data_IF_957423802274
#
_entry.id   IF_957423802274
#
_cell.length_a   1.000
_cell.length_b   1.000
_cell.length_c   1.000
_cell.angle_alpha   90.00
_cell.angle_beta   90.00
_cell.angle_gamma   90.00
#
_symmetry.space_group_name_H-M   'P 1'
#
loop_
_entity.id
_entity.type
_entity.pdbx_description
1 polymer ?
#
# COMPACT_ATOMS: atom_id res chain seq x y z
N UNK A 1 -11.07 -2.18 -10.27
CA UNK A 1 -11.04 -0.72 -10.07
C UNK A 1 -10.83 -0.23 -11.41
N UNK A 2 -11.96 0.33 -11.59
CA UNK A 2 -12.01 0.96 -13.10
C UNK A 2 -10.87 2.38 -13.29
N UNK A 3 -10.03 2.36 -14.47
CA UNK A 3 -9.10 3.24 -14.39
C UNK A 3 -9.78 4.75 -14.74
N UNK A 4 -9.87 6.13 -14.30
CA UNK A 4 -10.64 7.23 -14.72
C UNK A 4 -9.84 7.51 -15.86
N UNK A 5 -10.70 8.56 -17.46
CA UNK A 5 -9.59 8.68 -17.90
C UNK A 5 -10.76 10.46 -18.48
N UNK A 6 -10.23 11.35 -19.24
CA UNK A 6 -10.65 11.99 -19.62
C UNK A 6 -10.29 12.40 -20.81
N UNK A 7 -11.96 13.11 -21.39
CA UNK A 7 -11.43 13.51 -22.80
C UNK A 7 -10.70 14.62 -23.24
N UNK A 8 -10.07 14.98 -24.25
CA UNK A 8 -9.38 16.55 -24.72
C UNK A 8 -10.56 17.30 -24.02
N UNK A 9 -11.45 17.46 -24.31
CA UNK A 9 -12.71 18.54 -24.18
C UNK A 9 -12.31 18.58 -22.71
N UNK A 10 -12.43 18.04 -21.41
CA UNK A 10 -12.08 17.78 -20.30
C UNK A 10 -10.96 18.66 -19.96
N UNK A 11 -9.84 18.74 -20.31
CA UNK A 11 -8.66 19.16 -20.09
C UNK A 11 -8.29 21.17 -20.89
N UNK A 12 -9.41 21.12 -21.72
CA UNK A 12 -10.04 22.72 -22.19
C UNK A 12 -10.14 23.68 -21.21
N UNK A 13 -9.39 24.87 -20.86
CA UNK A 13 -9.54 26.20 -20.15
C UNK A 13 -11.16 26.20 -20.71
N UNK A 14 -11.69 26.47 -19.00
CA UNK A 14 -13.11 26.84 -19.11
C UNK A 14 -13.24 28.65 -18.77
N UNK A 15 -12.05 29.20 -18.38
CA UNK A 15 -12.34 30.53 -17.56
C UNK A 15 -11.10 31.31 -17.93
N UNK A 16 -10.45 32.18 -17.60
CA UNK A 16 -9.27 33.00 -17.84
C UNK A 16 -7.86 32.76 -16.69
N UNK A 17 -8.45 31.89 -15.98
CA UNK A 17 -7.79 32.02 -14.69
C UNK A 17 -6.94 30.22 -15.45
N UNK A 18 -7.12 29.89 -16.38
CA UNK A 18 -7.02 28.38 -17.02
C UNK A 18 -7.22 27.17 -16.17
N UNK A 19 -8.67 27.37 -15.46
CA UNK A 19 -9.18 26.16 -15.05
C UNK A 19 -9.62 25.28 -16.12
N UNK A 20 -9.52 23.98 -15.06
CA UNK A 20 -10.12 22.78 -16.24
C UNK A 20 -10.88 21.52 -15.51
N UNK A 21 -11.84 21.15 -15.77
CA UNK A 21 -12.58 20.19 -15.42
C UNK A 21 -12.00 18.83 -14.69
N UNK A 22 -10.63 18.68 -15.28
CA UNK A 22 -9.83 17.95 -14.89
C UNK A 22 -8.81 18.44 -13.58
N UNK A 23 -8.75 19.56 -14.08
CA UNK A 23 -7.90 20.31 -12.23
C UNK A 23 -8.59 20.21 -11.58
N UNK A 24 -10.10 20.95 -11.39
CA UNK A 24 -10.90 20.83 -10.12
C UNK A 24 -11.24 19.48 -9.83
N UNK A 25 -11.51 18.12 -10.83
CA UNK A 25 -11.98 16.71 -10.17
C UNK A 25 -10.65 16.66 -9.27
N UNK A 26 -9.17 16.53 -10.17
CA UNK A 26 -8.02 16.22 -9.26
C UNK A 26 -7.83 16.74 -7.80
N UNK A 27 -7.98 18.13 -7.90
CA UNK A 27 -7.87 18.89 -6.79
C UNK A 27 -9.41 18.24 -5.53
N UNK A 28 -10.43 18.44 -5.88
CA UNK A 28 -11.40 17.53 -4.95
C UNK A 28 -11.02 16.23 -4.70
N UNK A 29 -10.45 15.25 -5.56
CA UNK A 29 -10.05 14.06 -5.31
C UNK A 29 -9.17 14.10 -4.14
N UNK A 30 -7.46 15.02 -4.55
CA UNK A 30 -6.36 14.70 -3.55
C UNK A 30 -6.63 15.33 -2.31
N UNK A 31 -7.75 16.76 -2.11
CA UNK A 31 -8.22 17.33 -1.18
C UNK A 31 -8.56 16.22 -0.02
N UNK A 32 -9.72 15.68 -0.66
CA UNK A 32 -10.32 14.55 0.43
C UNK A 32 -9.55 13.49 0.91
N UNK A 33 -8.33 13.28 -0.20
CA UNK A 33 -7.06 11.74 0.02
C UNK A 33 -6.19 12.34 1.37
N UNK A 34 -6.22 13.98 0.85
CA UNK A 34 -5.31 14.78 1.88
C UNK A 34 -6.11 14.76 3.74
N UNK A 35 -7.27 14.62 4.10
CA UNK A 35 -8.18 14.92 4.73
C UNK A 35 -8.46 13.56 5.35
N UNK A 36 -8.12 12.18 4.47
CA UNK A 36 -8.42 10.95 5.30
C UNK A 36 -6.70 10.48 5.55
N UNK A 37 -5.98 10.55 4.48
CA UNK A 37 -5.15 9.50 4.53
C UNK A 37 -3.87 10.66 4.52
N UNK A 38 -2.72 9.84 5.47
CA UNK A 38 -1.13 10.98 5.58
C UNK A 38 -0.36 10.46 4.59
N UNK A 39 -0.67 9.12 4.21
CA UNK A 39 0.25 8.74 3.34
C UNK A 39 0.58 9.06 1.80
N UNK A 40 1.39 8.81 1.60
CA UNK A 40 2.14 9.65 0.01
C UNK A 40 1.20 8.56 -1.61
N UNK A 41 1.00 9.41 -2.11
CA UNK A 41 0.59 8.71 -3.33
C UNK A 41 1.40 8.16 -4.11
N UNK A 42 1.65 6.58 -4.84
CA UNK A 42 2.54 6.53 -5.68
C UNK A 42 1.66 6.09 -7.05
N UNK A 43 2.52 6.41 -7.80
CA UNK A 43 1.77 6.04 -9.11
C UNK A 43 2.62 5.02 -9.88
N UNK A 44 2.01 3.53 -9.84
CA UNK A 44 2.23 2.42 -10.83
C UNK A 44 1.73 2.07 -12.24
N UNK A 45 3.00 1.66 -13.15
CA UNK A 45 2.66 1.01 -14.20
C UNK A 45 1.89 -0.02 -13.96
N UNK A 46 0.74 0.07 -14.80
CA UNK A 46 -0.34 -0.47 -15.16
C UNK A 46 -0.14 -1.82 -14.82
N UNK A 47 0.83 -2.51 -15.15
CA UNK A 47 1.04 -4.32 -14.83
C UNK A 47 1.08 -4.17 -13.63
N UNK A 48 2.36 -3.21 -12.89
CA UNK A 48 2.46 -3.27 -11.76
C UNK A 48 0.80 -3.46 -10.75
N UNK A 49 0.40 -2.35 -11.28
CA UNK A 49 -1.03 -2.83 -10.92
C UNK A 49 -1.86 -4.07 -10.31
N UNK A 50 -2.01 -4.40 -11.48
CA UNK A 50 -2.28 -6.06 -11.71
C UNK A 50 -1.94 -6.83 -11.17
N UNK A 51 -0.33 -6.61 -10.95
CA UNK A 51 0.34 -7.47 -10.21
C UNK A 51 0.40 -7.55 -8.53
N UNK A 52 0.35 -6.11 -7.92
CA UNK A 52 -0.08 -5.88 -6.68
C UNK A 52 -1.49 -6.31 -6.50
N UNK A 53 -2.58 -6.19 -6.83
CA UNK A 53 -4.15 -6.70 -6.78
C UNK A 53 -3.76 -8.44 -6.40
N UNK A 54 -2.99 -9.02 -7.53
CA UNK A 54 -3.28 -10.74 -7.43
C UNK A 54 -2.37 -11.04 -6.47
N UNK A 55 -1.08 -10.06 -6.20
CA UNK A 55 -0.97 -10.58 -4.71
C UNK A 55 -1.30 -10.59 -3.25
N UNK A 56 -2.75 -9.09 -3.35
CA UNK A 56 -3.53 -8.46 -2.43
C UNK A 56 -4.60 -9.77 -2.49
N UNK A 57 -5.18 -10.18 -3.81
CA UNK A 57 -5.93 -11.43 -3.58
C UNK A 57 -5.59 -12.76 -3.26
N UNK A 58 -4.61 -13.02 -3.15
CA UNK A 58 -3.42 -14.36 -3.04
C UNK A 58 -3.44 -14.10 -1.34
N UNK A 59 -2.95 -13.24 -0.87
CA UNK A 59 -2.70 -13.04 0.47
C UNK A 59 -4.51 -12.79 1.57
N UNK A 60 -5.35 -11.94 0.62
CA UNK A 60 -6.94 -12.03 1.29
C UNK A 60 -7.77 -13.54 1.52
N UNK A 61 -7.31 -14.30 0.42
CA UNK A 61 -7.77 -15.87 0.41
C UNK A 61 -6.65 -16.90 1.23
N UNK A 62 -5.92 -16.62 2.04
CA UNK A 62 -4.85 -17.29 3.24
C UNK A 62 -5.52 -16.85 4.37
N UNK A 63 -5.04 -17.94 5.35
CA UNK A 63 -4.77 -18.43 6.85
C UNK A 63 -3.55 -17.42 7.15
N UNK A 64 -3.66 -16.04 7.75
CA UNK A 64 -1.98 -15.78 8.05
C UNK A 64 -2.14 -15.77 9.42
N UNK A 65 -0.97 -16.39 10.16
CA UNK A 65 -1.25 -16.29 11.48
C UNK A 65 0.09 -15.52 12.33
N UNK A 66 0.30 -14.79 12.95
CA UNK A 66 1.46 -13.49 13.64
C UNK A 66 1.03 -13.93 15.41
N UNK A 67 2.28 -14.43 15.51
CA UNK A 67 2.88 -14.13 17.10
C UNK A 67 3.93 -13.67 17.51
N UNK A 68 3.53 -12.63 18.01
CA UNK A 68 4.92 -11.36 18.46
C UNK A 68 5.08 -11.87 20.10
N UNK A 69 6.22 -11.86 19.98
CA UNK A 69 7.03 -11.98 21.21
C UNK A 69 7.94 -10.82 21.66
N UNK A 70 6.69 -9.92 22.92
CA UNK A 70 7.34 -9.35 23.01
C UNK A 70 8.76 -9.16 24.10
N UNK A 71 9.16 -10.14 24.17
CA UNK A 71 10.27 -10.03 25.47
C UNK A 71 11.36 -10.19 24.35
N UNK A 72 11.76 -10.81 23.17
CA UNK A 72 12.50 -10.64 22.47
C UNK A 72 12.43 -9.43 20.91
N UNK A 73 11.07 -8.80 20.95
CA UNK A 73 10.80 -8.29 19.95
C UNK A 73 11.21 -8.84 18.61
N UNK A 74 10.50 -9.83 18.47
CA UNK A 74 10.23 -10.54 17.53
C UNK A 74 8.77 -10.76 16.97
N UNK A 75 8.73 -11.14 15.69
CA UNK A 75 6.93 -11.74 15.15
C UNK A 75 7.66 -12.81 14.21
N UNK A 76 6.80 -13.55 14.80
CA UNK A 76 6.98 -14.93 13.90
C UNK A 76 5.80 -15.07 12.45
N UNK A 77 5.49 -15.29 11.69
CA UNK A 77 5.01 -15.55 10.33
C UNK A 77 4.50 -16.92 10.03
N UNK A 78 3.25 -17.18 10.34
CA UNK A 78 2.72 -18.43 9.32
C UNK A 78 1.56 -18.17 8.27
N UNK A 79 0.98 -19.03 7.28
CA UNK A 79 0.42 -18.92 6.35
C UNK A 79 -0.33 -20.21 6.08
N UNK A 80 -1.30 -20.61 5.96
CA UNK A 80 -1.98 -21.94 5.67
C UNK A 80 -1.44 -22.33 3.91
N UNK A 81 -0.86 -21.46 3.10
CA UNK A 81 -0.29 -21.51 2.11
C UNK A 81 0.90 -20.47 1.84
N UNK A 82 1.64 -20.90 0.41
CA UNK A 82 2.47 -19.60 0.07
C UNK A 82 1.66 -18.33 -0.25
N UNK A 83 2.46 -17.72 0.29
CA UNK A 83 1.77 -16.10 0.32
C UNK A 83 3.35 -15.68 -0.45
N UNK A 84 3.59 -15.31 -1.54
CA UNK A 84 4.25 -14.16 -1.67
C UNK A 84 4.01 -13.01 -1.71
N UNK A 85 5.27 -12.07 -1.41
CA UNK A 85 5.10 -10.32 -1.02
C UNK A 85 3.94 -9.78 -0.71
N UNK A 86 3.97 -10.37 0.57
CA UNK A 86 3.44 -10.06 1.78
C UNK A 86 3.83 -8.98 1.99
N UNK A 87 3.00 -7.60 1.78
CA UNK A 87 3.67 -6.80 2.78
C UNK A 87 3.48 -6.10 3.84
N UNK A 88 4.08 -6.01 4.61
CA UNK A 88 3.90 -5.46 6.27
C UNK A 88 4.94 -4.68 7.33
N UNK A 89 4.17 -3.54 7.53
CA UNK A 89 4.58 -2.55 8.48
C UNK A 89 5.05 -2.82 10.13
N UNK A 90 5.68 -2.06 9.95
CA UNK A 90 6.73 -2.64 11.61
C UNK A 90 7.70 -3.81 11.72
N UNK A 91 7.81 -4.25 10.57
CA UNK A 91 9.12 -5.06 10.81
C UNK A 91 10.55 -4.25 10.59
N UNK A 92 11.50 -4.97 10.94
CA UNK A 92 12.98 -3.88 11.02
C UNK A 92 13.56 -4.23 9.22
N UNK A 93 14.06 -3.10 8.61
CA UNK A 93 14.39 -3.07 7.03
C UNK A 93 12.87 -3.11 6.22
N UNK A 94 13.38 -3.08 4.60
CA UNK A 94 12.34 -2.79 3.45
C UNK A 94 12.50 -1.23 3.16
N UNK A 95 11.29 -1.18 2.69
CA UNK A 95 11.30 0.52 1.89
C UNK A 95 10.63 1.60 2.67
N UNK A 96 11.25 2.56 3.30
CA UNK A 96 10.17 3.63 3.63
C UNK A 96 8.87 4.20 3.20
N UNK A 97 8.14 4.40 3.60
CA UNK A 97 7.04 4.68 3.31
C UNK A 97 6.14 5.72 4.28
N UNK A 98 5.93 6.86 4.17
CA UNK A 98 4.74 7.44 4.97
C UNK A 98 5.07 7.61 6.80
N UNK A 99 6.88 7.84 6.46
CA UNK A 99 7.62 7.37 8.45
C UNK A 99 7.31 5.98 8.73
N UNK A 100 7.35 5.26 7.96
CA UNK A 100 7.29 3.62 8.45
C UNK A 100 8.14 2.96 7.51
N UNK A 101 8.63 1.48 7.97
CA UNK A 101 9.15 0.61 6.78
C UNK A 101 7.83 -0.29 6.37
N UNK A 102 7.97 -1.06 4.88
CA UNK A 102 7.39 -2.07 4.31
C UNK A 102 8.08 -2.70 4.01
N UNK A 103 7.97 -3.85 4.62
CA UNK A 103 8.65 -5.24 3.91
C UNK A 103 7.88 -6.31 3.11
N UNK A 104 8.05 -6.51 2.01
CA UNK A 104 7.59 -7.86 1.14
C UNK A 104 8.34 -9.09 1.79
N UNK A 105 7.43 -9.79 2.33
CA UNK A 105 7.79 -11.05 2.42
C UNK A 105 7.62 -12.29 1.95
N UNK A 106 8.02 -13.32 1.73
CA UNK A 106 7.22 -14.88 1.03
C UNK A 106 6.95 -15.51 2.71
N UNK A 107 5.70 -15.80 2.80
CA UNK A 107 5.17 -16.59 4.21
C UNK A 107 4.58 -17.85 3.61
N UNK A 108 4.89 -19.00 4.41
CA UNK A 108 4.46 -19.96 3.69
C UNK A 108 4.05 -21.12 5.21
N UNK A 109 3.99 -22.29 5.25
CA UNK A 109 3.06 -22.91 6.31
C UNK A 109 4.09 -23.48 7.41
N UNK A 110 6.00 -22.61 7.00
CA UNK A 110 6.91 -23.13 7.82
C UNK A 110 6.72 -21.28 8.59
N UNK A 111 6.67 -21.25 10.13
CA UNK A 111 6.73 -20.06 10.50
C UNK A 111 7.73 -19.54 10.32
N UNK A 112 7.88 -18.07 10.04
CA UNK A 112 9.43 -16.94 9.88
C UNK A 112 9.30 -16.12 10.70
N UNK A 113 10.54 -15.76 11.41
CA UNK A 113 10.68 -14.81 12.71
C UNK A 113 11.07 -13.79 11.91
N UNK A 114 10.59 -12.53 12.24
CA UNK A 114 11.16 -11.13 11.63
C UNK A 114 11.51 -10.16 13.34
N UNK A 115 12.14 -9.14 12.82
CA UNK A 115 12.46 -8.34 14.10
C UNK A 115 11.48 -7.30 13.83
N UNK A 116 11.01 -7.06 14.96
CA UNK A 116 9.78 -5.50 14.80
C UNK A 116 11.26 -4.58 15.18
N UNK A 117 10.72 -3.43 14.44
CA UNK A 117 10.94 -2.00 14.41
C UNK A 117 10.22 -1.58 15.55
N UNK A 118 10.86 -1.27 16.83
CA UNK A 118 10.00 -0.50 18.15
C UNK A 118 9.87 1.26 17.93
N UNK A 119 10.42 1.53 16.79
CA UNK A 119 9.98 3.21 17.04
C UNK A 119 8.96 3.28 16.56
N UNK A 120 8.36 2.49 15.54
CA UNK A 120 6.84 2.31 15.19
C UNK A 120 5.43 2.21 15.58
N UNK A 121 5.70 1.38 16.79
CA UNK A 121 4.76 0.88 17.89
C UNK A 121 4.47 1.32 18.88
N UNK A 122 4.84 2.30 19.02
CA UNK A 122 4.18 3.43 19.63
C UNK A 122 2.51 4.12 19.36
#
# INVERSE_FOLDING_TARGET
KWPHFFHQGNVAKYDANGNTLQFDWLNSVFTEYERLIRLPVKSFPYHQIGDKTKDRLNAKSAIIQAVWNRTNNTVSISANKAVPNLEITGLTGGELYGGQYIRAVTVNTQPLTFAVNRALTQ
#
